data_IF_742374786180
#
_entry.id   IF_742374786180
#
_cell.length_a   1.000
_cell.length_b   1.000
_cell.length_c   1.000
_cell.angle_alpha   90.00
_cell.angle_beta   90.00
_cell.angle_gamma   90.00
#
_symmetry.space_group_name_H-M   'P 1'
#
loop_
_entity.id
_entity.type
_entity.pdbx_description
1 polymer ?
#
# COMPACT_ATOMS: atom_id res chain seq x y z
N UNK A 1 11.90 5.28 30.18
CA UNK A 1 12.07 4.62 28.83
C UNK A 1 10.86 4.44 27.94
N UNK A 2 10.21 5.49 27.56
CA UNK A 2 8.95 5.35 26.13
C UNK A 2 9.50 5.10 24.81
N UNK A 3 9.96 3.59 25.02
CA UNK A 3 10.40 3.58 23.66
C UNK A 3 9.58 3.49 22.64
N UNK A 4 9.07 4.83 22.41
CA UNK A 4 8.34 5.08 20.81
C UNK A 4 9.02 4.36 19.77
N UNK A 5 8.78 3.06 19.60
CA UNK A 5 8.53 1.98 18.92
C UNK A 5 7.62 2.19 17.87
N UNK A 6 7.87 2.98 16.94
CA UNK A 6 7.10 3.60 15.71
C UNK A 6 6.68 2.35 14.78
N UNK A 7 6.37 1.41 14.89
CA UNK A 7 5.81 -0.41 14.61
C UNK A 7 5.10 0.13 12.85
N UNK A 8 5.49 0.21 12.18
CA UNK A 8 5.29 0.12 11.06
C UNK A 8 4.23 -1.11 10.64
N UNK A 9 3.32 -0.69 9.89
CA UNK A 9 2.80 -2.39 9.93
C UNK A 9 3.26 -2.68 8.45
N UNK A 10 2.96 -3.74 8.07
CA UNK A 10 3.11 -4.26 7.05
C UNK A 10 2.96 -3.62 5.52
N UNK A 11 1.56 -3.24 5.87
CA UNK A 11 1.38 -2.86 4.14
C UNK A 11 2.13 -1.57 4.12
N UNK A 12 2.33 -0.45 5.32
CA UNK A 12 3.50 0.33 5.51
C UNK A 12 4.85 -0.06 4.94
N UNK A 13 5.31 -0.94 5.63
CA UNK A 13 6.97 -1.55 4.82
C UNK A 13 6.86 -1.58 3.00
N UNK A 14 5.40 -2.03 2.85
CA UNK A 14 5.49 -2.84 1.33
C UNK A 14 5.25 -1.84 0.86
N UNK A 15 4.42 -0.56 1.10
CA UNK A 15 4.08 1.03 0.26
C UNK A 15 5.42 1.71 0.03
N UNK A 16 6.09 1.62 1.21
CA UNK A 16 7.77 2.15 1.45
C UNK A 16 8.75 1.47 0.15
N UNK A 17 9.07 0.30 -0.17
CA UNK A 17 9.71 -0.93 -0.81
C UNK A 17 9.21 0.06 -2.47
N UNK A 18 7.66 -0.05 -2.40
CA UNK A 18 7.44 0.35 -3.72
C UNK A 18 7.68 1.67 -4.14
N UNK A 19 7.75 2.50 -3.26
CA UNK A 19 7.68 3.65 -3.74
C UNK A 19 9.99 4.02 -3.67
N UNK A 20 10.45 3.11 -2.93
CA UNK A 20 11.91 3.19 -3.25
C UNK A 20 12.54 2.38 -4.36
N UNK A 21 11.68 1.38 -4.96
CA UNK A 21 11.54 0.92 -6.24
C UNK A 21 11.32 1.61 -7.46
N UNK A 22 10.60 2.76 -7.48
CA UNK A 22 10.22 3.61 -8.53
C UNK A 22 8.91 3.01 -8.87
N UNK A 23 7.64 2.58 -8.04
CA UNK A 23 6.31 2.35 -8.64
C UNK A 23 5.61 3.72 -8.37
N UNK A 24 5.27 3.36 -9.43
CA UNK A 24 4.18 4.98 -9.15
C UNK A 24 2.64 4.79 -9.91
N UNK A 25 2.33 3.40 -10.09
CA UNK A 25 1.03 3.12 -10.19
C UNK A 25 0.65 1.48 -10.05
N UNK A 26 -0.13 1.19 -9.62
CA UNK A 26 -0.83 0.17 -8.85
C UNK A 26 -2.15 0.09 -9.03
N UNK A 27 -2.25 -1.56 -10.02
CA UNK A 27 -3.71 -2.16 -9.98
C UNK A 27 -4.16 -3.41 -8.97
N UNK A 28 -5.65 -2.72 -8.40
CA UNK A 28 -5.70 -4.23 -7.48
C UNK A 28 -7.17 -4.10 -7.29
N UNK A 29 -7.78 -5.31 -6.92
CA UNK A 29 -9.00 -5.77 -6.26
C UNK A 29 -8.91 -5.38 -4.95
N UNK A 30 -9.36 -4.83 -4.23
CA UNK A 30 -10.18 -4.62 -2.94
C UNK A 30 -10.38 -5.53 -1.94
N UNK A 31 -10.09 -6.06 -1.35
CA UNK A 31 -10.03 -7.21 -0.21
C UNK A 31 -10.09 -6.91 1.27
N UNK A 32 -10.41 -7.83 2.13
CA UNK A 32 -10.77 -7.74 3.52
C UNK A 32 -9.14 -7.99 4.14
N UNK A 33 -8.62 -9.18 2.75
CA UNK A 33 -7.37 -10.07 3.45
C UNK A 33 -6.15 -9.26 3.34
N UNK A 34 -6.42 -8.29 3.18
CA UNK A 34 -4.98 -6.88 3.02
C UNK A 34 -5.30 -5.61 3.28
N UNK A 35 -6.17 -5.05 4.08
CA UNK A 35 -6.67 -4.07 4.65
C UNK A 35 -5.52 -3.00 4.80
N UNK A 36 -4.38 -3.58 5.78
CA UNK A 36 -3.22 -2.94 6.11
C UNK A 36 -2.45 -1.95 4.62
N UNK A 37 -2.55 -3.21 3.56
CA UNK A 37 -1.65 -2.62 2.75
C UNK A 37 -2.77 -1.40 1.65
N UNK A 38 -4.03 -1.88 1.90
CA UNK A 38 -4.73 -0.98 1.18
C UNK A 38 -4.51 0.69 1.94
N UNK A 39 -4.79 0.37 3.45
CA UNK A 39 -4.64 1.64 3.84
C UNK A 39 -3.04 2.51 4.04
N UNK A 40 -2.45 1.82 4.13
CA UNK A 40 -0.89 2.44 3.45
C UNK A 40 -0.98 2.52 1.87
N UNK A 41 -1.56 2.12 0.93
CA UNK A 41 -1.54 2.81 -0.40
C UNK A 41 -2.50 4.23 -0.15
N UNK A 42 -3.79 3.87 0.53
CA UNK A 42 -4.53 5.28 1.02
C UNK A 42 -3.88 6.33 1.65
N UNK A 43 -2.71 6.09 2.32
CA UNK A 43 -1.67 7.14 3.14
C UNK A 43 -0.53 7.99 1.92
N UNK A 44 -0.24 6.94 0.79
CA UNK A 44 0.79 7.42 -0.10
C UNK A 44 0.15 7.82 -1.48
N UNK A 45 -1.14 8.14 -1.57
CA UNK A 45 -2.06 8.59 -2.90
C UNK A 45 -0.97 9.31 -3.53
N UNK A 46 -0.46 10.53 -2.80
CA UNK A 46 0.13 11.50 -3.56
C UNK A 46 1.41 11.33 -4.74
N UNK A 47 2.24 9.78 -4.17
CA UNK A 47 3.13 9.11 -4.47
C UNK A 47 2.91 8.13 -5.22
N UNK A 48 1.68 7.53 -5.39
CA UNK A 48 0.97 6.22 -6.02
C UNK A 48 -0.39 6.08 -6.37
N UNK A 49 -0.21 6.28 -7.55
CA UNK A 49 -1.46 5.98 -8.19
C UNK A 49 -2.26 4.68 -8.01
N UNK A 50 -3.32 4.61 -7.18
CA UNK A 50 -3.96 3.06 -7.04
C UNK A 50 -5.52 3.44 -8.32
N UNK A 51 -5.05 1.98 -9.10
CA UNK A 51 -6.09 1.81 -9.87
C UNK A 51 -6.84 0.69 -9.10
N UNK A 52 -8.20 1.02 -8.80
CA UNK A 52 -8.92 -0.27 -8.44
C UNK A 52 -9.54 -0.82 -9.89
N UNK A 53 -9.91 -1.88 -10.03
CA UNK A 53 -9.59 -3.27 -10.35
C UNK A 53 -11.23 -4.09 -10.15
N UNK A 54 -12.27 -4.43 -10.97
CA UNK A 54 -13.13 -5.32 -10.66
C UNK A 54 -12.72 -6.83 -10.79
N UNK A 55 -12.13 -7.20 -11.13
CA UNK A 55 -11.51 -8.86 -11.19
C UNK A 55 -9.85 -8.73 -11.55
N UNK A 56 -9.79 -9.90 -11.13
CA UNK A 56 -8.13 -9.60 -11.12
C UNK A 56 -7.45 -10.09 -12.44
N UNK A 57 -8.13 -10.44 -13.40
CA UNK A 57 -7.49 -11.04 -14.70
C UNK A 57 -7.38 -10.17 -15.71
N UNK A 58 -7.16 -8.55 -15.22
CA UNK A 58 -6.78 -7.39 -16.11
C UNK A 58 -6.20 -6.47 -15.48
N UNK A 59 -5.92 -7.12 -14.29
CA UNK A 59 -4.73 -6.48 -13.27
C UNK A 59 -3.30 -6.52 -13.51
#
# INVERSE_FOLDING_TARGET
MTDNTNLRTGGQILVDQLRIHGADTIFCVPGESYLASLDALYDARDDIRLIVCRQEGGA
#
